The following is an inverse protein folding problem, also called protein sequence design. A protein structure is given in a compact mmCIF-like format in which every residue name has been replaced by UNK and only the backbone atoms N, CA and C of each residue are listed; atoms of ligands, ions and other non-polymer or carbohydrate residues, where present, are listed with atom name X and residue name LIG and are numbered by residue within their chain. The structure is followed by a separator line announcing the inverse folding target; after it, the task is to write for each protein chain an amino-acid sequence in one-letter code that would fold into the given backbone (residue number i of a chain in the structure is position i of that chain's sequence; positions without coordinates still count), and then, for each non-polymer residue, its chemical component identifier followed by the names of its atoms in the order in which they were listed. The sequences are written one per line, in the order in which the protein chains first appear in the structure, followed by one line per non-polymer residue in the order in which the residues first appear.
data_IF_141351559104
#
_entry.id   IF_141351559104
#
_cell.length_a   1.000
_cell.length_b   1.000
_cell.length_c   1.000
_cell.angle_alpha   90.00
_cell.angle_beta   90.00
_cell.angle_gamma   90.00
#
_symmetry.space_group_name_H-M   'P 1'
#
loop_
_entity.id
_entity.type
_entity.pdbx_description
1 polymer ?
#
# COMPACT_ATOMS: atom_id res chain seq x y z
N UNK A 1 -4.42 0.53 17.83
CA UNK A 1 -3.57 1.90 17.39
C UNK A 1 -2.30 1.65 17.60
N UNK A 2 -0.95 1.24 17.02
CA UNK A 2 0.48 1.51 17.85
C UNK A 2 0.54 3.06 17.92
N UNK A 3 1.56 3.26 19.15
CA UNK A 3 1.76 4.57 19.89
C UNK A 3 2.99 4.86 19.09
N UNK A 4 3.93 4.07 18.28
CA UNK A 4 4.71 4.76 17.07
C UNK A 4 5.22 3.63 15.86
N UNK A 5 3.74 4.15 15.10
CA UNK A 5 4.26 3.68 13.92
C UNK A 5 5.29 3.96 12.91
N UNK A 6 6.31 4.74 13.46
CA UNK A 6 7.55 4.75 12.48
C UNK A 6 8.44 3.53 13.11
N UNK A 7 8.40 3.04 14.21
CA UNK A 7 9.33 2.01 14.91
C UNK A 7 8.90 0.41 14.41
N UNK A 8 7.62 1.26 14.55
CA UNK A 8 6.88 -0.83 13.96
C UNK A 8 6.61 -0.75 12.48
N UNK A 9 7.14 0.66 11.68
CA UNK A 9 7.71 -0.17 10.10
C UNK A 9 8.98 -0.33 10.14
N UNK A 10 10.22 0.07 11.10
CA UNK A 10 11.64 -0.11 11.09
C UNK A 10 11.44 -1.57 11.06
N UNK A 11 10.59 -1.48 12.40
CA UNK A 11 10.97 -3.47 13.03
C UNK A 11 10.29 -4.02 11.40
N UNK A 12 9.27 -4.04 11.23
CA UNK A 12 8.65 -4.84 10.15
C UNK A 12 10.12 -5.03 8.93
N UNK A 13 10.40 -3.94 8.36
CA UNK A 13 11.40 -3.96 7.68
C UNK A 13 12.50 -4.61 7.68
N UNK A 14 12.97 -4.89 9.22
CA UNK A 14 14.29 -5.52 9.32
C UNK A 14 13.63 -7.20 9.62
N UNK A 15 12.47 -7.44 9.92
CA UNK A 15 12.43 -8.72 10.56
C UNK A 15 11.82 -9.59 8.91
N UNK A 16 11.46 -9.08 7.87
CA UNK A 16 10.77 -9.43 6.74
C UNK A 16 12.22 -9.80 6.16
N UNK A 17 12.19 -10.50 5.11
CA UNK A 17 12.95 -11.73 4.12
C UNK A 17 13.13 -10.62 2.59
N UNK A 18 13.61 -10.18 2.25
CA UNK A 18 13.69 -9.64 0.75
C UNK A 18 12.75 -10.55 0.27
N UNK A 19 11.90 -9.82 -0.30
CA UNK A 19 10.36 -10.14 -1.86
C UNK A 19 9.75 -10.53 -0.44
N UNK A 20 9.41 -9.80 0.69
CA UNK A 20 8.47 -10.43 2.17
C UNK A 20 7.77 -9.46 1.83
N UNK A 21 6.50 -9.26 2.49
CA UNK A 21 5.67 -8.03 2.35
C UNK A 21 4.74 -7.58 3.89
N UNK A 22 4.40 -6.46 4.24
CA UNK A 22 3.55 -6.44 5.09
C UNK A 22 2.82 -5.84 4.74
N UNK A 23 1.55 -6.44 4.90
CA UNK A 23 0.27 -6.66 4.83
C UNK A 23 -0.39 -6.01 6.13
N UNK A 24 -1.63 -4.88 5.64
CA UNK A 24 -2.12 -4.42 7.00
C UNK A 24 -3.08 -3.35 6.66
N UNK A 25 -4.05 -3.15 8.02
CA UNK A 25 -5.21 -2.33 7.79
C UNK A 25 -4.98 -1.52 8.96
N UNK A 26 -5.40 0.00 8.51
CA UNK A 26 -5.26 0.99 9.97
C UNK A 26 -5.98 2.15 9.50
N UNK A 27 -6.47 2.51 10.76
CA UNK A 27 -7.16 4.71 9.90
C UNK A 27 -6.33 5.42 10.19
N UNK A 28 -6.44 6.12 8.86
CA UNK A 28 -5.64 6.83 8.61
C UNK A 28 -6.68 8.48 8.53
N UNK A 29 -5.94 9.73 8.26
CA UNK A 29 -6.85 10.79 8.37
C UNK A 29 -6.55 12.08 7.01
N UNK A 30 -7.24 12.31 6.45
CA UNK A 30 -6.89 13.53 4.97
C UNK A 30 -6.65 14.27 5.62
N UNK A 31 -6.36 14.85 6.71
CA UNK A 31 -5.21 16.02 7.43
C UNK A 31 -4.69 15.53 8.39
N UNK A 32 -3.87 16.53 9.01
CA UNK A 32 -3.00 16.23 10.13
C UNK A 32 -3.95 16.31 11.59
N UNK A 33 -3.62 15.76 12.19
CA UNK A 33 -5.08 15.62 13.86
C UNK A 33 -4.84 16.85 14.21
N UNK A 34 -4.97 17.98 14.58
CA UNK A 34 -4.82 19.22 15.78
C UNK A 34 -4.52 18.45 17.35
N UNK A 35 -3.03 19.46 17.92
CA UNK A 35 -2.11 18.29 19.11
C UNK A 35 -2.90 18.23 20.28
N UNK A 36 -4.23 19.30 20.28
CA UNK A 36 -4.78 19.34 21.67
C UNK A 36 -6.51 17.92 21.18
N UNK A 37 -6.29 17.50 19.72
CA UNK A 37 -7.21 16.33 19.86
C UNK A 37 -6.84 15.14 20.27
N UNK A 38 -5.25 14.90 19.67
CA UNK A 38 -4.70 13.77 19.89
C UNK A 38 -4.68 13.04 21.23
N UNK A 39 -5.05 13.63 22.49
CA UNK A 39 -4.70 13.61 24.08
C UNK A 39 -6.33 13.41 24.39
N UNK A 40 -7.10 13.25 23.45
CA UNK A 40 -8.92 13.66 23.70
C UNK A 40 -9.07 11.59 23.78
N UNK A 41 -9.74 11.52 25.82
CA UNK A 41 -9.81 10.47 25.92
C UNK A 41 -11.38 9.82 24.59
N UNK A 42 -12.21 10.68 24.41
CA UNK A 42 -13.41 9.93 23.59
C UNK A 42 -13.01 9.91 21.89
N UNK A 43 -12.11 10.43 21.86
CA UNK A 43 -11.44 10.12 20.05
C UNK A 43 -10.42 8.67 19.99
N UNK A 44 -9.80 9.16 21.36
CA UNK A 44 -8.48 7.53 21.80
C UNK A 44 -9.88 6.52 22.06
N UNK A 45 -11.04 6.12 22.84
CA UNK A 45 -11.69 5.26 22.52
C UNK A 45 -12.31 4.86 20.93
N UNK A 46 -12.65 5.92 20.04
CA UNK A 46 -13.04 5.88 19.01
C UNK A 46 -12.06 5.27 17.86
N UNK A 47 -10.74 5.01 18.41
CA UNK A 47 -9.58 4.68 17.49
C UNK A 47 -8.96 5.95 16.48
N UNK A 48 -9.61 7.14 16.53
CA UNK A 48 -9.36 8.15 15.83
C UNK A 48 -8.31 9.13 16.51
N UNK A 49 -8.03 9.68 17.62
CA UNK A 49 -6.96 10.12 18.43
C UNK A 49 -5.42 9.93 17.63
N UNK A 50 -5.32 8.45 17.36
CA UNK A 50 -3.65 8.07 17.06
C UNK A 50 -3.65 8.13 15.17
N UNK A 51 -4.59 8.43 14.84
CA UNK A 51 -4.71 7.58 13.26
C UNK A 51 -3.64 9.14 12.42
N UNK A 52 -3.13 8.47 11.80
CA UNK A 52 -1.91 9.40 11.05
C UNK A 52 -2.63 9.84 9.67
N UNK A 53 -2.03 11.11 8.95
CA UNK A 53 -2.31 11.63 7.80
C UNK A 53 -1.70 10.80 6.93
N UNK A 54 -2.50 10.50 6.02
CA UNK A 54 -2.21 8.81 5.09
C UNK A 54 -0.65 9.42 4.31
N UNK A 55 -0.50 10.78 4.01
CA UNK A 55 0.63 11.43 3.33
C UNK A 55 2.03 10.72 4.44
N UNK A 56 1.78 11.76 5.71
CA UNK A 56 2.67 11.53 6.96
C UNK A 56 3.25 10.24 6.68
N UNK A 57 2.31 8.96 6.89
CA UNK A 57 2.43 7.49 6.80
C UNK A 57 3.21 7.28 5.94
N UNK A 58 2.67 7.43 4.71
CA UNK A 58 3.43 6.81 3.10
C UNK A 58 4.92 7.62 3.14
N UNK A 59 5.04 8.68 3.72
CA UNK A 59 6.52 8.98 4.08
C UNK A 59 7.63 8.21 5.16
N UNK A 60 6.77 8.08 5.81
CA UNK A 60 7.24 7.24 7.11
C UNK A 60 7.65 5.57 6.75
N UNK A 61 6.63 5.10 5.78
CA UNK A 61 7.19 4.11 5.02
C UNK A 61 7.95 3.82 3.93
N UNK A 62 8.16 4.69 3.23
CA UNK A 62 9.53 5.01 2.46
C UNK A 62 10.48 5.15 3.29
N UNK A 63 10.92 6.10 4.39
CA UNK A 63 11.66 6.32 5.00
C UNK A 63 12.13 4.84 5.85
N UNK A 64 11.38 4.00 6.06
CA UNK A 64 11.72 2.76 7.11
C UNK A 64 12.25 2.01 5.51
N UNK A 65 12.01 2.00 4.35
CA UNK A 65 12.97 0.97 3.23
C UNK A 65 11.52 0.17 2.52
N UNK A 66 10.29 0.74 2.93
CA UNK A 66 9.40 0.31 1.69
C UNK A 66 8.81 1.23 0.85
N UNK A 67 9.93 1.37 -0.42
CA UNK A 67 10.14 2.53 -0.97
C UNK A 67 8.48 3.01 -1.92
N UNK A 68 8.22 2.06 -2.12
CA UNK A 68 6.72 2.16 -3.03
C UNK A 68 5.22 1.30 -2.31
N UNK A 69 4.56 2.03 -1.36
CA UNK A 69 3.53 1.81 -0.79
C UNK A 69 2.80 1.34 -1.51
N UNK A 70 1.68 0.48 -1.71
CA UNK A 70 0.62 0.22 -2.30
C UNK A 70 -1.14 -0.16 -1.67
N UNK A 71 -1.68 0.43 -2.16
CA UNK A 71 -3.14 0.78 -1.51
C UNK A 71 -4.05 -0.49 -1.92
N UNK A 72 -4.22 -1.50 -0.95
CA UNK A 72 -5.39 -2.45 -1.68
C UNK A 72 -7.03 -1.94 -1.75
N UNK A 73 -7.20 -1.27 -0.47
CA UNK A 73 -8.42 -0.60 -0.43
C UNK A 73 -8.54 0.79 0.55
N UNK A 74 -9.40 1.47 0.10
CA UNK A 74 -9.73 2.41 1.10
C UNK A 74 -11.23 2.11 1.32
N UNK A 75 -11.65 2.41 2.26
CA UNK A 75 -13.17 2.67 3.29
C UNK A 75 -13.25 3.86 3.90
N UNK A 76 -14.08 4.78 3.25
CA UNK A 76 -14.99 5.94 4.50
C UNK A 76 -15.33 5.21 5.81
N UNK A 77 -14.74 6.02 6.58
CA UNK A 77 -15.18 5.86 7.92
C UNK A 77 -16.59 6.40 8.70
N UNK A 78 -17.85 6.25 8.86
CA UNK A 78 -18.57 6.99 9.44
C UNK A 78 -18.85 7.13 10.87
N UNK A 79 -18.50 8.77 10.77
CA UNK A 79 -18.28 8.89 12.34
C UNK A 79 -20.34 9.10 13.18
N UNK A 80 -20.47 7.76 13.73
CA UNK A 80 -22.08 8.24 13.97
C UNK A 80 -22.51 8.96 15.40
N UNK A 81 -21.16 8.98 16.77
CA UNK A 81 -21.33 9.73 17.68
C UNK A 81 -21.14 11.06 16.79
N UNK A 82 -22.73 12.07 17.40
CA UNK A 82 -22.43 13.63 17.21
C UNK A 82 -21.38 14.35 17.83
N UNK A 83 -20.64 14.08 19.04
CA UNK A 83 -19.87 14.60 20.04
C UNK A 83 -18.46 14.68 19.72
N UNK A 84 -18.26 13.08 19.05
CA UNK A 84 -17.07 13.07 18.22
C UNK A 84 -16.92 13.57 16.98
N UNK A 85 -18.46 14.01 16.04
CA UNK A 85 -17.65 14.83 14.81
C UNK A 85 -18.02 16.03 15.02
N UNK A 86 -18.59 16.55 16.14
CA UNK A 86 -18.14 18.02 16.34
C UNK A 86 -16.87 18.45 16.64
N UNK A 87 -15.99 17.33 16.91
CA UNK A 87 -14.95 17.68 17.50
C UNK A 87 -13.82 17.32 16.22
N UNK A 88 -14.10 16.67 15.47
CA UNK A 88 -12.83 16.07 14.44
C UNK A 88 -13.33 16.87 13.34
N UNK A 89 -14.86 17.62 12.73
CA UNK A 89 -14.79 18.43 11.55
C UNK A 89 -14.09 19.20 11.45
N UNK A 90 -13.18 19.39 10.13
CA UNK A 90 -13.76 18.61 8.82
C UNK A 90 -13.15 17.70 8.55
N UNK A 91 -12.11 17.17 9.45
CA UNK A 91 -11.16 15.63 9.92
C UNK A 91 -11.92 15.09 9.08
N UNK A 92 -11.95 13.83 7.67
CA UNK A 92 -12.32 12.75 7.14
C UNK A 92 -11.43 11.58 7.85
N UNK A 93 -11.80 10.56 7.87
CA UNK A 93 -10.84 9.26 8.30
C UNK A 93 -11.77 8.38 7.31
N UNK A 94 -10.51 6.84 7.57
CA UNK A 94 -10.55 6.23 6.02
C UNK A 94 -9.96 4.89 7.10
N UNK A 95 -10.44 3.79 6.54
CA UNK A 95 -9.70 2.33 6.41
C UNK A 95 -9.28 2.14 5.41
N UNK A 96 -7.63 2.24 5.63
CA UNK A 96 -7.01 1.96 4.32
C UNK A 96 -6.06 0.57 4.48
N UNK A 97 -5.97 -0.21 3.94
CA UNK A 97 -5.14 -1.26 3.69
C UNK A 97 -3.94 -1.07 2.23
N UNK A 98 -2.81 -1.24 3.56
CA UNK A 98 -1.51 -1.50 2.55
C UNK A 98 -0.68 -2.71 2.04
N UNK A 99 0.05 -3.16 1.35
CA UNK A 99 1.12 -3.97 1.38
C UNK A 99 2.50 -3.30 0.57
N UNK A 100 3.24 -3.38 1.53
CA UNK A 100 4.71 -3.25 1.76
C UNK A 100 5.70 -4.02 1.79
N UNK A 101 5.91 -3.61 0.53
CA UNK A 101 7.19 -5.04 0.07
C UNK A 101 8.68 -4.73 0.28
N UNK A 102 9.65 -5.83 0.79
CA UNK A 102 10.96 -5.42 1.22
C UNK A 102 11.83 -6.04 -0.26
N UNK A 103 11.86 -4.90 -1.33
CA UNK A 103 12.32 -5.08 -2.21
C UNK A 103 13.66 -4.32 -2.25
N UNK A 104 15.00 -4.59 -3.00
CA UNK A 104 15.69 -3.68 -3.25
C UNK A 104 15.79 -2.44 -4.02
N UNK A 105 15.31 -2.66 -5.28
CA UNK A 105 15.41 -2.58 -6.37
C UNK A 105 14.53 -2.04 -6.93
N UNK A 106 13.42 -1.74 -5.91
CA UNK A 106 12.18 -0.99 -6.24
C UNK A 106 12.91 0.49 -6.15
N UNK A 107 12.17 1.46 -7.17
CA UNK A 107 12.57 2.98 -7.85
C UNK A 107 11.20 3.77 -6.85
N UNK A 108 11.85 5.19 -6.66
CA UNK A 108 10.70 5.84 -6.09
C UNK A 108 9.45 6.32 -6.38
N UNK A 109 9.23 6.25 -8.24
CA UNK A 109 8.22 6.31 -8.97
C UNK A 109 8.27 5.12 -9.93
N UNK A 110 7.02 5.14 -10.83
CA UNK A 110 6.80 3.58 -11.82
C UNK A 110 7.29 4.12 -12.69
N UNK A 111 8.63 2.91 -13.59
CA UNK A 111 9.27 3.56 -14.36
C UNK A 111 8.86 2.41 -15.71
N UNK A 112 8.72 2.77 -17.06
CA UNK A 112 8.80 1.98 -18.23
C UNK A 112 9.64 1.21 -18.75
N UNK A 113 10.06 0.24 -18.65
CA UNK A 113 11.24 -0.79 -19.30
C UNK A 113 10.29 -1.61 -20.24
N UNK A 114 9.24 -1.34 -20.78
CA UNK A 114 8.35 -2.46 -21.48
C UNK A 114 8.22 -3.70 -21.38
N UNK A 115 7.89 -3.89 -19.67
CA UNK A 115 7.37 -5.39 -19.22
C UNK A 115 6.21 -5.06 -19.05
N UNK A 116 5.51 -6.69 -19.43
CA UNK A 116 4.38 -7.14 -18.98
C UNK A 116 4.52 -8.23 -18.25
N UNK A 117 3.15 -8.88 -17.53
CA UNK A 117 3.05 -9.81 -16.66
C UNK A 117 1.53 -10.51 -16.95
N UNK A 118 1.69 -11.81 -16.80
CA UNK A 118 0.47 -12.17 -17.15
C UNK A 118 -0.04 -13.45 -16.14
N UNK A 119 -1.34 -13.34 -15.94
CA UNK A 119 -1.47 -13.82 -14.40
C UNK A 119 -2.05 -15.37 -15.20
N UNK A 120 -1.92 -16.99 -14.56
CA UNK A 120 -1.96 -17.87 -14.87
C UNK A 120 -3.31 -18.51 -14.35
N UNK A 121 -3.93 -17.98 -13.58
CA UNK A 121 -4.94 -18.42 -13.26
C UNK A 121 -4.75 -19.55 -12.21
N UNK A 122 -4.27 -20.23 -11.42
CA UNK A 122 -3.22 -21.44 -10.46
C UNK A 122 -3.37 -20.56 -9.40
N UNK A 123 -3.83 -19.68 -8.84
CA UNK A 123 -4.25 -19.43 -7.35
C UNK A 123 -6.08 -20.53 -7.01
N UNK A 124 -6.18 -21.07 -6.34
CA UNK A 124 -7.57 -21.83 -6.71
C UNK A 124 -8.68 -20.80 -5.99
N UNK A 125 -8.21 -19.98 -4.59
CA UNK A 125 -9.27 -19.13 -4.41
C UNK A 125 -9.25 -17.86 -5.52
N UNK A 126 -8.87 -17.64 -6.40
CA UNK A 126 -8.75 -16.61 -7.28
C UNK A 126 -8.69 -17.04 -9.08
N UNK A 127 -9.69 -17.97 -9.24
CA UNK A 127 -9.12 -18.65 -10.58
C UNK A 127 -9.73 -17.90 -11.78
N UNK A 128 -9.96 -16.51 -12.13
CA UNK A 128 -10.30 -15.75 -12.79
C UNK A 128 -9.60 -14.55 -12.89
N UNK A 129 -8.67 -13.94 -11.66
CA UNK A 129 -8.20 -12.74 -11.43
C UNK A 129 -7.10 -12.53 -10.47
N UNK A 130 -6.41 -12.31 -10.14
CA UNK A 130 -6.17 -11.49 -9.29
C UNK A 130 -5.48 -10.31 -8.96
N UNK A 131 -5.48 -9.27 -7.61
CA UNK A 131 -5.01 -8.30 -7.38
C UNK A 131 -3.89 -8.08 -6.52
N UNK A 132 -2.99 -7.58 -7.28
CA UNK A 132 -1.76 -6.47 -6.24
C UNK A 132 -2.25 -5.83 -5.81
N UNK A 133 -2.68 -4.49 -5.70
CA UNK A 133 -3.46 -3.09 -5.17
C UNK A 133 -4.74 -2.93 -6.29
N UNK A 134 -5.51 -1.98 -5.46
CA UNK A 134 -6.44 -1.35 -6.23
C UNK A 134 -6.66 -0.53 -7.38
N UNK A 135 -5.84 -0.58 -8.12
CA UNK A 135 -5.13 -0.06 -9.48
C UNK A 135 -4.56 -1.60 -10.67
N UNK A 136 -4.08 -2.53 -10.16
CA UNK A 136 -3.45 -3.50 -10.72
C UNK A 136 -4.29 -4.95 -9.81
N UNK A 137 -5.26 -4.83 -11.10
CA UNK A 137 -6.10 -6.47 -11.60
C UNK A 137 -5.55 -7.43 -12.95
N UNK A 138 -4.95 -8.62 -12.57
CA UNK A 138 -4.99 -8.84 -13.85
C UNK A 138 -5.58 -10.54 -14.01
N UNK A 139 -6.31 -10.03 -14.84
CA UNK A 139 -7.34 -11.52 -15.22
C UNK A 139 -6.18 -12.55 -16.08
N UNK A 140 -7.16 -13.49 -15.74
CA UNK A 140 -6.23 -14.84 -16.54
C UNK A 140 -6.35 -15.31 -17.82
N UNK A 141 -4.81 -15.17 -17.82
CA UNK A 141 -4.23 -15.31 -19.23
C UNK A 141 -4.27 -14.29 -20.18
N UNK A 142 -3.64 -13.18 -19.83
CA UNK A 142 -3.65 -11.60 -20.50
C UNK A 142 -2.64 -10.92 -20.14
N UNK A 143 -1.59 -10.66 -20.96
CA UNK A 143 -0.61 -9.89 -20.76
C UNK A 143 -0.61 -8.92 -20.86
N UNK A 144 -0.42 -7.74 -19.53
CA UNK A 144 -0.99 -6.30 -19.14
C UNK A 144 0.78 -5.49 -18.65
N UNK A 145 0.62 -4.69 -19.51
CA UNK A 145 1.82 -3.86 -18.98
C UNK A 145 1.65 -3.22 -17.75
N UNK A 146 3.51 -3.51 -17.15
CA UNK A 146 3.51 -2.92 -16.09
C UNK A 146 4.79 -2.16 -15.91
N UNK A 147 4.71 -1.10 -15.16
CA UNK A 147 5.77 -0.67 -14.35
C UNK A 147 6.77 -1.58 -13.43
N UNK A 148 8.22 -1.12 -13.97
CA UNK A 148 9.03 -1.92 -13.49
C UNK A 148 9.04 -2.16 -11.70
N UNK A 149 8.49 -1.62 -10.91
CA UNK A 149 8.48 -1.72 -9.41
C UNK A 149 7.18 -2.74 -8.87
N UNK A 150 6.19 -2.84 -10.61
CA UNK A 150 5.20 -3.58 -10.40
C UNK A 150 5.71 -5.27 -10.75
N UNK A 151 6.70 -4.84 -12.19
CA UNK A 151 7.07 -5.99 -12.04
C UNK A 151 8.13 -6.99 -11.12
N UNK A 152 8.71 -6.19 -10.65
CA UNK A 152 9.30 -6.70 -8.70
C UNK A 152 8.89 -7.34 -8.05
N UNK A 153 7.57 -7.38 -7.74
CA UNK A 153 6.86 -7.04 -6.62
C UNK A 153 6.29 -8.57 -7.46
N UNK A 154 5.88 -8.68 -8.52
CA UNK A 154 4.93 -9.90 -8.56
C UNK A 154 6.22 -11.05 -8.66
N UNK A 155 7.61 -10.90 -9.41
CA UNK A 155 8.57 -11.45 -9.79
C UNK A 155 9.40 -11.66 -8.63
N UNK A 156 10.06 -10.87 -7.76
CA UNK A 156 10.69 -11.10 -6.28
C UNK A 156 9.29 -11.04 -5.00
N UNK A 157 8.68 -12.36 -5.35
CA UNK A 157 8.06 -12.61 -4.02
C UNK A 157 7.10 -13.63 -4.13
N UNK A 158 6.79 -14.24 -3.06
CA UNK A 158 5.47 -15.42 -3.40
C UNK A 158 4.64 -15.38 -4.51
N UNK A 159 4.52 -14.18 -5.12
CA UNK A 159 3.50 -14.64 -6.45
C UNK A 159 4.02 -14.73 -7.58
N UNK A 160 5.30 -14.81 -7.40
CA UNK A 160 6.41 -15.32 -9.06
C UNK A 160 5.36 -16.47 -9.36
N UNK A 161 5.24 -17.49 -8.78
CA UNK A 161 4.37 -18.93 -9.27
C UNK A 161 3.41 -18.56 -9.53
N UNK A 162 2.94 -17.59 -9.78
CA UNK A 162 1.23 -17.44 -10.41
C UNK A 162 1.27 -16.77 -11.60
N UNK A 163 2.60 -16.15 -11.93
CA UNK A 163 2.88 -15.00 -13.36
C UNK A 163 4.07 -15.64 -14.03
N UNK A 164 3.75 -15.12 -15.50
CA UNK A 164 4.64 -15.52 -16.54
C UNK A 164 4.52 -13.97 -17.19
N UNK A 165 6.29 -13.60 -17.03
CA UNK A 165 7.01 -12.55 -17.46
C UNK A 165 7.42 -12.66 -18.59
N UNK A 166 7.42 -11.02 -19.44
CA UNK A 166 7.93 -10.79 -20.35
C UNK A 166 8.63 -9.14 -20.39
N UNK A 167 9.58 -9.18 -21.17
CA UNK A 167 10.48 -8.09 -21.13
C UNK A 167 11.63 -8.30 -20.28
N UNK A 168 12.20 -6.90 -20.37
CA UNK A 168 13.68 -6.92 -19.78
C UNK A 168 14.18 -5.83 -19.24
N UNK A 169 15.61 -5.69 -19.02
CA UNK A 169 15.82 -3.82 -18.25
C UNK A 169 16.91 -2.86 -19.32
N UNK A 170 16.56 -3.59 -20.56
CA UNK A 170 17.95 -3.23 -21.43
C UNK A 170 17.09 -2.04 -21.68
N UNK A 171 15.97 -1.65 -21.68
CA UNK A 171 15.51 0.02 -22.28
C UNK A 171 14.54 0.77 -21.24
N UNK A 172 15.17 1.82 -20.84
CA UNK A 172 14.03 2.78 -20.29
C UNK A 172 13.37 3.28 -20.87
N UNK A 173 12.12 3.46 -21.01
CA UNK A 173 11.38 3.91 -21.73
C UNK A 173 10.48 5.64 -20.94
N UNK A 174 10.97 5.91 -20.13
CA UNK A 174 10.83 7.11 -19.45
C UNK A 174 10.00 6.52 -17.90
N UNK A 175 8.94 7.54 -17.48
CA UNK A 175 7.83 7.20 -16.93
C UNK A 175 6.95 6.43 -16.86
N UNK A 176 6.43 5.11 -16.44
CA UNK A 176 5.25 4.62 -16.56
C UNK A 176 4.00 5.36 -16.70
N UNK A 177 2.89 5.73 -17.99
CA UNK A 177 2.03 6.05 -17.80
C UNK A 177 0.64 5.40 -17.11
N UNK A 178 0.24 5.69 -15.72
CA UNK A 178 -0.84 5.02 -15.41
C UNK A 178 0.00 4.07 -14.23
N UNK A 179 0.91 3.92 -13.68
CA UNK A 179 1.06 3.88 -12.42
C UNK A 179 0.52 4.80 -11.29
N UNK A 180 -0.78 4.33 -11.24
CA UNK A 180 -1.82 4.85 -9.83
C UNK A 180 -1.10 5.36 -8.96
#
# INVERSE_FOLDING_TARGET
LVPNKKNVLQDAFKLLKVGGEFYFSDIYSDRRIPKHLTSNELLYGECLSGALYWNDFSNLAKGAGFKDPRVVSVKPITITNKEVKKLVDPIKFYSITYRLFKIKDLEPDGEDYGQAVCYKGNLDESPHSISLDQGHTFPKGKFKEVCGNTYLMLNQSRMRKYFEFAGSWDTHHGAFQNCG
#
